data_IF_943923712598
#
_entry.id   IF_943923712598
#
_cell.length_a   1.000
_cell.length_b   1.000
_cell.length_c   1.000
_cell.angle_alpha   90.00
_cell.angle_beta   90.00
_cell.angle_gamma   90.00
#
_symmetry.space_group_name_H-M   'P 1'
#
loop_
_entity.id
_entity.type
_entity.pdbx_description
1 polymer ?
2 non-polymer ?
3 non-polymer ?
4 water ?
#
# COMPACT_ATOMS: atom_id res chain seq x y z
N UNK A 20 -8.93 -11.50 28.55
CA UNK A 20 -9.99 -10.79 29.35
C UNK A 20 -9.67 -9.29 29.46
N UNK A 21 -10.08 -8.62 30.54
CA UNK A 21 -10.34 -7.16 30.49
C UNK A 21 -9.12 -6.22 30.27
N UNK A 22 -8.73 -6.08 29.00
CA UNK A 22 -7.74 -5.08 28.60
C UNK A 22 -8.47 -3.80 28.15
N UNK A 23 -7.75 -2.69 28.15
CA UNK A 23 -8.33 -1.41 27.79
C UNK A 23 -7.57 -0.73 26.64
N UNK A 24 -8.30 0.00 25.83
CA UNK A 24 -7.75 0.79 24.75
C UNK A 24 -8.51 2.08 24.66
N UNK A 25 -7.82 3.15 24.24
CA UNK A 25 -8.47 4.41 23.94
C UNK A 25 -8.22 4.81 22.48
N UNK A 26 -9.29 5.16 21.76
CA UNK A 26 -9.21 5.80 20.44
C UNK A 26 -9.42 7.30 20.63
N UNK A 27 -8.41 8.10 20.29
CA UNK A 27 -8.50 9.56 20.39
C UNK A 27 -8.79 10.19 19.01
N UNK A 28 -10.06 10.48 18.77
CA UNK A 28 -10.50 11.05 17.50
C UNK A 28 -9.98 12.48 17.21
N UNK A 29 -9.42 13.16 18.22
CA UNK A 29 -8.86 14.51 18.02
C UNK A 29 -7.36 14.50 17.72
N UNK A 30 -6.74 13.32 17.77
CA UNK A 30 -5.32 13.21 17.48
C UNK A 30 -5.18 12.56 16.12
N UNK A 31 -5.28 13.39 15.07
CA UNK A 31 -5.24 12.91 13.70
C UNK A 31 -3.81 12.60 13.28
N UNK A 32 -3.65 11.48 12.58
CA UNK A 32 -2.37 11.03 12.03
C UNK A 32 -2.45 11.20 10.52
N UNK A 33 -2.08 10.18 9.73
CA UNK A 33 -2.00 10.32 8.29
C UNK A 33 -3.35 10.14 7.61
N UNK A 34 -3.58 10.89 6.53
CA UNK A 34 -4.76 10.69 5.68
C UNK A 34 -4.54 9.42 4.86
N UNK A 35 -5.55 8.55 4.82
CA UNK A 35 -5.45 7.29 4.06
C UNK A 35 -5.70 7.57 2.61
N UNK A 36 -4.79 7.09 1.77
CA UNK A 36 -4.91 7.18 0.33
C UNK A 36 -5.51 5.93 -0.26
N UNK A 37 -5.21 4.76 0.31
CA UNK A 37 -5.91 3.56 -0.11
C UNK A 37 -5.09 2.30 -0.15
N UNK A 38 -5.67 1.27 -0.77
CA UNK A 38 -5.13 -0.07 -0.74
C UNK A 38 -5.30 -0.69 -2.12
N UNK A 39 -4.38 -1.57 -2.50
CA UNK A 39 -4.56 -2.31 -3.72
C UNK A 39 -3.42 -3.22 -4.04
N UNK A 40 -3.11 -3.34 -5.33
CA UNK A 40 -2.07 -4.25 -5.79
C UNK A 40 -1.74 -4.06 -7.24
N UNK A 41 -0.93 -4.99 -7.77
CA UNK A 41 -0.27 -4.87 -9.06
C UNK A 41 -1.03 -5.57 -10.18
N UNK A 42 -1.07 -4.91 -11.33
CA UNK A 42 -1.42 -5.56 -12.59
C UNK A 42 -0.14 -5.49 -13.44
N UNK A 43 0.23 -6.62 -14.05
CA UNK A 43 1.36 -6.66 -14.99
C UNK A 43 0.99 -7.57 -16.19
N UNK A 44 0.33 -6.99 -17.21
CA UNK A 44 -0.20 -7.78 -18.33
C UNK A 44 0.83 -8.21 -19.39
N UNK A 45 2.11 -7.90 -19.16
CA UNK A 45 3.22 -8.39 -19.98
C UNK A 45 3.84 -9.65 -19.35
N UNK A 46 4.16 -9.58 -18.06
CA UNK A 46 4.77 -10.72 -17.35
C UNK A 46 3.76 -11.85 -17.10
N UNK A 47 2.51 -11.48 -16.78
CA UNK A 47 1.46 -12.45 -16.51
C UNK A 47 0.18 -12.01 -17.22
N UNK A 48 -0.87 -12.81 -17.12
CA UNK A 48 -2.15 -12.46 -17.77
C UNK A 48 -2.78 -11.22 -17.15
N UNK A 49 -3.34 -10.37 -18.01
CA UNK A 49 -4.12 -9.23 -17.56
C UNK A 49 -5.29 -9.70 -16.69
N UNK A 50 -5.74 -8.84 -15.78
CA UNK A 50 -6.99 -9.04 -15.10
C UNK A 50 -8.11 -9.11 -16.15
N UNK A 51 -9.06 -10.03 -15.96
CA UNK A 51 -10.24 -10.12 -16.81
C UNK A 51 -11.27 -9.06 -16.39
N UNK A 52 -12.28 -8.79 -17.25
CA UNK A 52 -13.36 -7.88 -16.86
C UNK A 52 -13.97 -8.23 -15.50
N UNK A 53 -14.23 -9.51 -15.26
CA UNK A 53 -14.79 -9.98 -13.98
C UNK A 53 -13.83 -9.67 -12.84
N UNK A 54 -12.56 -9.96 -13.05
CA UNK A 54 -11.54 -9.77 -12.02
C UNK A 54 -11.31 -8.28 -11.70
N UNK A 55 -11.42 -7.41 -12.70
CA UNK A 55 -11.33 -5.96 -12.44
C UNK A 55 -12.44 -5.50 -11.50
N UNK A 56 -13.65 -6.02 -11.70
CA UNK A 56 -14.80 -5.67 -10.83
C UNK A 56 -14.58 -6.21 -9.42
N UNK A 57 -14.08 -7.44 -9.31
CA UNK A 57 -13.82 -8.04 -8.02
C UNK A 57 -12.74 -7.27 -7.23
N UNK A 58 -11.72 -6.78 -7.93
CA UNK A 58 -10.63 -6.04 -7.28
C UNK A 58 -11.05 -4.65 -6.81
N UNK A 59 -11.67 -3.88 -7.70
CA UNK A 59 -11.91 -2.45 -7.46
C UNK A 59 -13.35 -2.08 -7.14
N UNK A 60 -14.28 -3.02 -7.33
CA UNK A 60 -15.62 -2.84 -6.79
C UNK A 60 -15.59 -3.03 -5.27
N UNK A 61 -16.57 -2.48 -4.57
CA UNK A 61 -16.68 -2.70 -3.13
C UNK A 61 -17.98 -3.35 -2.68
N UNK A 62 -18.58 -4.16 -3.54
CA UNK A 62 -19.75 -4.94 -3.20
C UNK A 62 -19.37 -6.19 -2.44
N UNK A 63 -20.36 -7.03 -2.17
CA UNK A 63 -20.13 -8.25 -1.42
C UNK A 63 -19.27 -9.18 -2.27
N UNK A 64 -18.21 -9.73 -1.67
CA UNK A 64 -17.26 -10.59 -2.40
C UNK A 64 -16.28 -9.84 -3.28
N UNK A 65 -16.14 -8.54 -3.06
CA UNK A 65 -15.20 -7.70 -3.82
C UNK A 65 -14.23 -7.05 -2.85
N UNK A 66 -13.02 -6.78 -3.32
CA UNK A 66 -11.92 -6.38 -2.44
C UNK A 66 -11.95 -4.91 -2.00
N UNK A 67 -12.63 -4.07 -2.74
CA UNK A 67 -12.69 -2.66 -2.39
C UNK A 67 -11.37 -1.92 -2.55
N UNK A 68 -10.50 -2.44 -3.41
CA UNK A 68 -9.20 -1.80 -3.69
C UNK A 68 -9.42 -0.42 -4.30
N UNK A 69 -8.54 0.51 -3.96
CA UNK A 69 -8.65 1.87 -4.42
C UNK A 69 -7.35 2.43 -5.00
N UNK A 70 -6.35 1.54 -5.15
CA UNK A 70 -5.08 1.86 -5.82
C UNK A 70 -4.72 0.68 -6.73
N UNK A 71 -4.38 0.99 -7.98
CA UNK A 71 -3.84 0.04 -8.94
C UNK A 71 -2.41 0.48 -9.20
N UNK A 72 -1.47 -0.45 -9.08
CA UNK A 72 -0.13 -0.20 -9.53
C UNK A 72 0.10 -0.89 -10.87
N UNK A 73 0.78 -0.18 -11.76
CA UNK A 73 1.13 -0.73 -13.07
C UNK A 73 2.59 -0.45 -13.35
N UNK A 74 3.14 -1.12 -14.36
CA UNK A 74 4.53 -0.92 -14.74
C UNK A 74 4.64 -0.05 -15.99
N UNK A 75 5.75 0.66 -16.10
CA UNK A 75 6.06 1.50 -17.26
C UNK A 75 6.99 0.70 -18.15
N UNK A 76 6.47 0.12 -19.22
CA UNK A 76 7.32 -0.74 -20.04
C UNK A 76 8.44 0.02 -20.75
N UNK A 77 9.61 -0.63 -20.77
CA UNK A 77 10.77 -0.09 -21.50
C UNK A 77 10.46 -0.01 -23.00
N UNK A 78 9.58 -0.88 -23.47
CA UNK A 78 9.18 -0.94 -24.87
C UNK A 78 7.82 -0.30 -25.03
N UNK A 79 7.78 0.89 -25.63
CA UNK A 79 6.55 1.69 -25.70
C UNK A 79 5.45 1.03 -26.53
N UNK A 80 5.81 0.02 -27.32
CA UNK A 80 4.81 -0.77 -28.02
C UNK A 80 3.96 -1.66 -27.11
N UNK A 81 4.41 -1.88 -25.87
CA UNK A 81 3.61 -2.61 -24.87
C UNK A 81 2.66 -1.73 -24.03
N UNK A 82 2.77 -0.41 -24.17
CA UNK A 82 2.00 0.50 -23.30
C UNK A 82 0.48 0.32 -23.37
N UNK A 83 -0.06 0.05 -24.56
CA UNK A 83 -1.49 -0.18 -24.77
C UNK A 83 -2.07 -1.37 -24.01
N UNK A 84 -1.22 -2.31 -23.58
CA UNK A 84 -1.68 -3.45 -22.81
C UNK A 84 -2.16 -3.06 -21.38
N UNK A 85 -1.75 -1.89 -20.89
CA UNK A 85 -2.15 -1.41 -19.56
C UNK A 85 -3.52 -0.77 -19.51
N UNK A 86 -4.00 -0.32 -20.66
CA UNK A 86 -5.08 0.66 -20.72
C UNK A 86 -6.41 0.13 -20.20
N UNK A 87 -6.77 -1.09 -20.59
CA UNK A 87 -8.11 -1.60 -20.25
C UNK A 87 -8.35 -1.75 -18.75
N UNK A 88 -7.36 -2.28 -18.03
CA UNK A 88 -7.49 -2.43 -16.57
C UNK A 88 -7.33 -1.10 -15.85
N UNK A 89 -6.43 -0.25 -16.34
CA UNK A 89 -6.24 1.06 -15.75
C UNK A 89 -7.50 1.93 -15.84
N UNK A 90 -8.10 1.98 -17.03
CA UNK A 90 -9.37 2.69 -17.23
C UNK A 90 -10.45 2.20 -16.27
N UNK A 91 -10.62 0.88 -16.20
CA UNK A 91 -11.66 0.28 -15.39
C UNK A 91 -11.43 0.56 -13.90
N UNK A 92 -10.17 0.48 -13.46
CA UNK A 92 -9.86 0.79 -12.09
C UNK A 92 -10.27 2.23 -11.77
N UNK A 93 -9.93 3.15 -12.67
CA UNK A 93 -10.28 4.55 -12.46
C UNK A 93 -11.79 4.69 -12.50
N UNK A 94 -12.45 3.98 -13.41
CA UNK A 94 -13.91 4.09 -13.51
C UNK A 94 -14.59 3.67 -12.20
N UNK A 95 -14.00 2.67 -11.54
CA UNK A 95 -14.54 2.15 -10.28
C UNK A 95 -14.03 2.92 -9.06
N UNK A 96 -13.30 4.01 -9.30
CA UNK A 96 -12.93 4.99 -8.26
C UNK A 96 -11.49 4.89 -7.71
N UNK A 97 -10.68 4.03 -8.31
CA UNK A 97 -9.29 3.86 -7.88
C UNK A 97 -8.39 4.93 -8.48
N UNK A 98 -7.21 5.11 -7.87
CA UNK A 98 -6.13 5.89 -8.45
C UNK A 98 -5.03 4.96 -8.94
N UNK A 99 -4.21 5.46 -9.87
CA UNK A 99 -3.20 4.61 -10.53
C UNK A 99 -1.80 5.21 -10.38
N UNK A 100 -0.85 4.39 -9.94
CA UNK A 100 0.56 4.78 -9.97
C UNK A 100 1.31 3.81 -10.87
N UNK A 101 2.37 4.32 -11.48
CA UNK A 101 3.14 3.57 -12.44
C UNK A 101 4.61 3.54 -12.03
N UNK A 102 5.23 2.36 -12.12
CA UNK A 102 6.65 2.19 -11.76
C UNK A 102 7.42 1.53 -12.92
N UNK A 103 8.59 2.09 -13.30
CA UNK A 103 9.41 1.45 -14.33
C UNK A 103 10.45 0.50 -13.71
N UNK A 104 10.77 -0.57 -14.43
CA UNK A 104 11.81 -1.54 -14.06
C UNK A 104 13.14 -1.26 -14.78
N UNK A 105 13.04 -0.93 -16.07
CA UNK A 105 14.19 -0.55 -16.89
C UNK A 105 13.88 0.63 -17.80
N UNK A 106 14.85 1.53 -17.98
CA UNK A 106 14.74 2.46 -19.10
C UNK A 106 14.83 1.71 -20.44
N UNK A 107 14.43 2.37 -21.55
CA UNK A 107 14.66 1.78 -22.87
C UNK A 107 16.13 1.38 -23.03
N UNK A 108 16.39 0.24 -23.69
CA UNK A 108 17.74 -0.32 -23.72
C UNK A 108 18.77 0.66 -24.30
N UNK A 109 18.36 1.56 -25.19
CA UNK A 109 19.29 2.54 -25.75
C UNK A 109 19.71 3.67 -24.79
N UNK A 110 19.16 3.69 -23.57
CA UNK A 110 19.62 4.60 -22.52
C UNK A 110 20.44 3.91 -21.45
N UNK A 111 20.53 2.60 -21.51
CA UNK A 111 21.14 1.77 -20.49
C UNK A 111 22.59 1.43 -20.88
N UNK A 112 23.46 1.29 -19.88
CA UNK A 112 24.81 0.75 -20.07
C UNK A 112 25.08 -0.32 -19.02
N UNK A 113 26.03 -1.20 -19.30
CA UNK A 113 26.40 -2.19 -18.32
C UNK A 113 27.55 -1.71 -17.46
N UNK A 114 27.64 -2.27 -16.26
CA UNK A 114 28.74 -2.03 -15.34
C UNK A 114 28.88 -3.21 -14.39
N UNK A 115 29.99 -3.23 -13.66
CA UNK A 115 30.27 -4.27 -12.70
C UNK A 115 29.95 -3.75 -11.29
N UNK A 116 29.07 -4.44 -10.59
CA UNK A 116 28.65 -4.01 -9.25
C UNK A 116 29.04 -5.05 -8.22
N UNK A 117 29.91 -4.65 -7.28
CA UNK A 117 30.39 -5.56 -6.24
C UNK A 117 30.83 -6.92 -6.80
N UNK A 118 31.66 -6.86 -7.84
CA UNK A 118 32.22 -8.07 -8.46
C UNK A 118 31.35 -8.72 -9.51
N UNK A 119 30.07 -8.36 -9.56
CA UNK A 119 29.15 -8.98 -10.48
C UNK A 119 29.08 -8.17 -11.76
N UNK A 120 29.48 -8.78 -12.89
CA UNK A 120 29.54 -8.03 -14.12
C UNK A 120 28.20 -7.97 -14.83
N UNK A 121 28.14 -7.19 -15.91
CA UNK A 121 26.98 -7.10 -16.78
C UNK A 121 25.69 -6.59 -16.08
N UNK A 122 25.85 -5.78 -15.05
CA UNK A 122 24.68 -5.16 -14.40
C UNK A 122 24.25 -3.93 -15.18
N UNK A 123 22.99 -3.53 -15.03
CA UNK A 123 22.39 -2.44 -15.79
C UNK A 123 22.27 -1.18 -14.95
N UNK A 124 22.59 -0.04 -15.57
CA UNK A 124 22.25 1.27 -15.00
C UNK A 124 21.88 2.27 -16.09
N UNK A 125 21.22 3.36 -15.68
CA UNK A 125 20.90 4.42 -16.63
C UNK A 125 22.18 5.19 -16.91
N UNK A 126 22.50 5.38 -18.19
CA UNK A 126 23.64 6.21 -18.57
C UNK A 126 23.45 7.60 -18.01
N UNK A 127 24.51 8.15 -17.41
CA UNK A 127 24.47 9.47 -16.80
C UNK A 127 24.09 10.56 -17.82
N UNK A 128 24.44 10.37 -19.08
CA UNK A 128 24.10 11.34 -20.12
C UNK A 128 22.72 11.09 -20.75
N UNK A 129 21.94 10.17 -20.19
CA UNK A 129 20.60 9.88 -20.71
C UNK A 129 19.48 10.17 -19.69
N UNK A 130 19.81 10.86 -18.61
CA UNK A 130 18.84 11.18 -17.58
C UNK A 130 17.75 12.08 -18.11
N UNK A 131 18.08 12.94 -19.07
CA UNK A 131 17.11 13.82 -19.72
C UNK A 131 16.25 13.05 -20.67
N UNK A 132 16.86 12.14 -21.40
CA UNK A 132 16.11 11.24 -22.27
C UNK A 132 15.12 10.36 -21.46
N UNK A 133 15.55 9.93 -20.28
CA UNK A 133 14.70 9.14 -19.39
C UNK A 133 13.48 9.92 -18.93
N UNK A 134 13.70 11.18 -18.54
CA UNK A 134 12.60 12.09 -18.23
C UNK A 134 11.59 12.12 -19.36
N UNK A 135 12.07 12.23 -20.59
CA UNK A 135 11.17 12.28 -21.74
C UNK A 135 10.40 10.99 -21.93
N UNK A 136 11.05 9.85 -21.70
CA UNK A 136 10.40 8.54 -21.75
C UNK A 136 9.26 8.46 -20.72
N UNK A 137 9.54 8.86 -19.48
CA UNK A 137 8.51 8.87 -18.41
C UNK A 137 7.33 9.79 -18.77
N UNK A 138 7.64 11.00 -19.24
CA UNK A 138 6.59 11.94 -19.70
C UNK A 138 5.79 11.45 -20.86
N UNK A 139 6.46 10.78 -21.78
CA UNK A 139 5.74 10.18 -22.90
C UNK A 139 4.72 9.17 -22.40
N UNK A 140 5.10 8.36 -21.42
CA UNK A 140 4.17 7.37 -20.85
C UNK A 140 3.00 8.09 -20.17
N UNK A 141 3.31 9.12 -19.41
CA UNK A 141 2.28 9.91 -18.72
C UNK A 141 1.29 10.48 -19.75
N UNK A 142 1.82 11.07 -20.83
CA UNK A 142 1.01 11.68 -21.87
C UNK A 142 0.16 10.63 -22.58
N UNK A 143 0.78 9.49 -22.89
CA UNK A 143 0.06 8.39 -23.54
C UNK A 143 -1.10 7.87 -22.71
N UNK A 144 -0.86 7.65 -21.42
CA UNK A 144 -1.92 7.13 -20.55
C UNK A 144 -3.02 8.16 -20.42
N UNK A 145 -2.64 9.43 -20.29
CA UNK A 145 -3.60 10.52 -20.16
C UNK A 145 -4.49 10.62 -21.39
N UNK A 146 -3.87 10.49 -22.57
CA UNK A 146 -4.61 10.43 -23.83
C UNK A 146 -5.61 9.27 -23.88
N UNK A 147 -5.32 8.19 -23.16
CA UNK A 147 -6.23 7.04 -23.11
C UNK A 147 -7.10 6.99 -21.85
N UNK A 148 -7.33 8.15 -21.23
CA UNK A 148 -8.24 8.26 -20.09
C UNK A 148 -7.70 7.77 -18.76
N UNK A 149 -6.38 7.69 -18.65
CA UNK A 149 -5.72 7.24 -17.44
C UNK A 149 -4.80 8.36 -16.98
N UNK A 150 -5.33 9.21 -16.09
CA UNK A 150 -4.58 10.30 -15.50
C UNK A 150 -3.80 9.73 -14.31
N UNK A 151 -2.52 9.44 -14.51
CA UNK A 151 -1.70 8.84 -13.45
C UNK A 151 -1.60 9.72 -12.23
N UNK A 152 -1.79 9.12 -11.06
CA UNK A 152 -1.65 9.82 -9.80
C UNK A 152 -0.18 10.15 -9.55
N UNK A 153 0.69 9.24 -9.93
CA UNK A 153 2.14 9.41 -9.77
C UNK A 153 2.89 8.43 -10.65
N UNK A 154 4.15 8.76 -10.88
CA UNK A 154 5.08 7.90 -11.61
C UNK A 154 6.39 7.83 -10.84
N UNK A 155 7.00 6.64 -10.83
CA UNK A 155 8.19 6.37 -10.05
C UNK A 155 9.45 6.49 -10.89
N UNK A 156 10.57 6.76 -10.23
CA UNK A 156 11.85 6.87 -10.92
C UNK A 156 12.32 5.44 -11.26
N UNK A 157 12.14 4.53 -10.31
CA UNK A 157 12.64 3.17 -10.46
C UNK A 157 12.04 2.22 -9.43
N UNK A 158 11.62 1.04 -9.89
CA UNK A 158 11.24 -0.03 -8.99
C UNK A 158 12.49 -0.69 -8.38
N UNK A 159 12.60 -0.68 -7.05
CA UNK A 159 13.69 -1.37 -6.35
C UNK A 159 15.08 -1.10 -6.95
N UNK A 160 15.51 0.16 -6.91
CA UNK A 160 16.84 0.53 -7.41
C UNK A 160 17.97 -0.21 -6.67
N UNK A 161 17.68 -0.63 -5.45
CA UNK A 161 18.66 -1.29 -4.59
C UNK A 161 18.47 -2.82 -4.53
N UNK A 162 17.69 -3.37 -5.44
CA UNK A 162 17.60 -4.83 -5.61
C UNK A 162 17.41 -5.18 -7.07
N UNK A 163 18.30 -4.64 -7.90
CA UNK A 163 18.12 -4.67 -9.35
C UNK A 163 19.02 -5.68 -10.07
N UNK A 164 19.28 -6.81 -9.42
CA UNK A 164 19.94 -7.95 -10.08
C UNK A 164 19.36 -8.28 -11.45
N UNK A 165 18.03 -8.16 -11.61
CA UNK A 165 17.36 -8.51 -12.87
C UNK A 165 16.74 -7.31 -13.59
N UNK A 166 17.12 -6.10 -13.20
CA UNK A 166 16.70 -4.88 -13.86
C UNK A 166 17.74 -3.74 -13.71
N UNK A 167 17.33 -2.50 -13.41
CA UNK A 167 18.25 -1.35 -13.46
C UNK A 167 18.57 -0.79 -12.07
N UNK A 168 19.86 -0.85 -11.72
CA UNK A 168 20.37 -0.35 -10.44
C UNK A 168 20.51 1.17 -10.41
N UNK A 169 20.14 1.79 -9.29
CA UNK A 169 20.53 3.15 -9.00
C UNK A 169 21.11 3.21 -7.60
N UNK A 170 22.33 3.74 -7.47
CA UNK A 170 22.88 4.04 -6.17
C UNK A 170 22.12 5.21 -5.53
N UNK A 171 22.28 5.39 -4.22
CA UNK A 171 21.65 6.54 -3.58
C UNK A 171 22.00 7.86 -4.26
N UNK A 172 23.28 8.07 -4.61
CA UNK A 172 23.70 9.29 -5.31
C UNK A 172 23.16 9.44 -6.74
N UNK A 173 22.98 8.34 -7.46
CA UNK A 173 22.38 8.39 -8.80
C UNK A 173 20.89 8.77 -8.71
N UNK A 174 20.21 8.22 -7.72
CA UNK A 174 18.82 8.54 -7.46
C UNK A 174 18.71 10.01 -7.05
N UNK A 175 19.64 10.49 -6.24
CA UNK A 175 19.63 11.87 -5.79
C UNK A 175 19.85 12.84 -6.95
N UNK A 176 20.85 12.55 -7.78
CA UNK A 176 21.09 13.37 -8.97
C UNK A 176 19.83 13.49 -9.81
N UNK A 177 19.18 12.36 -10.10
CA UNK A 177 17.96 12.42 -10.88
C UNK A 177 16.86 13.25 -10.22
N UNK A 178 16.65 13.03 -8.92
CA UNK A 178 15.62 13.76 -8.17
C UNK A 178 15.94 15.27 -8.09
N UNK A 179 17.21 15.58 -7.90
CA UNK A 179 17.67 16.96 -7.77
C UNK A 179 17.68 17.73 -9.10
N UNK A 180 18.16 17.08 -10.16
CA UNK A 180 18.50 17.75 -11.43
C UNK A 180 17.52 17.52 -12.57
N UNK A 181 16.66 16.50 -12.45
CA UNK A 181 15.78 16.16 -13.56
C UNK A 181 14.32 16.02 -13.20
N UNK A 182 14.03 15.59 -11.97
CA UNK A 182 12.69 15.12 -11.62
C UNK A 182 11.64 16.22 -11.68
N UNK A 183 12.08 17.47 -11.51
CA UNK A 183 11.19 18.61 -11.65
C UNK A 183 10.55 18.75 -13.01
N UNK A 184 11.12 18.11 -14.02
CA UNK A 184 10.57 18.17 -15.36
C UNK A 184 9.51 17.11 -15.67
N UNK A 185 9.21 16.23 -14.71
CA UNK A 185 8.22 15.18 -14.91
C UNK A 185 6.84 15.81 -14.71
N UNK A 186 5.95 15.57 -15.66
CA UNK A 186 4.61 16.15 -15.67
C UNK A 186 3.60 15.30 -14.88
N UNK A 187 3.99 14.96 -13.66
CA UNK A 187 3.21 14.06 -12.82
C UNK A 187 3.79 14.16 -11.41
N UNK A 188 3.04 13.68 -10.43
CA UNK A 188 3.63 13.41 -9.15
C UNK A 188 4.80 12.42 -9.33
N UNK A 189 5.90 12.70 -8.64
CA UNK A 189 7.08 11.85 -8.69
C UNK A 189 7.20 11.01 -7.42
N UNK A 190 7.31 9.70 -7.63
CA UNK A 190 7.49 8.74 -6.54
C UNK A 190 8.91 8.21 -6.53
N UNK A 191 9.51 8.20 -5.35
CA UNK A 191 10.86 7.64 -5.15
C UNK A 191 11.08 7.29 -3.69
N UNK A 192 12.04 6.39 -3.40
CA UNK A 192 12.89 5.61 -4.29
C UNK A 192 12.45 4.14 -4.46
N UNK A 193 11.37 3.70 -3.80
CA UNK A 193 10.90 2.31 -3.85
C UNK A 193 12.00 1.29 -3.54
N UNK A 194 12.71 1.50 -2.45
CA UNK A 194 13.65 0.51 -1.90
C UNK A 194 12.90 -0.80 -1.65
N UNK A 195 13.49 -1.93 -2.02
CA UNK A 195 12.87 -3.23 -1.76
C UNK A 195 12.56 -3.49 -0.29
N UNK A 196 13.24 -2.82 0.62
CA UNK A 196 13.13 -3.12 2.05
C UNK A 196 12.96 -1.84 2.89
N UNK A 197 12.61 -0.73 2.23
CA UNK A 197 12.51 0.58 2.91
C UNK A 197 13.86 0.91 3.55
N UNK A 198 14.94 0.68 2.82
CA UNK A 198 16.26 1.07 3.28
C UNK A 198 16.40 2.59 3.17
N UNK A 199 16.67 3.23 4.30
CA UNK A 199 16.69 4.69 4.39
C UNK A 199 17.90 5.31 3.66
N UNK A 200 18.95 4.54 3.42
CA UNK A 200 20.06 5.06 2.60
C UNK A 200 19.65 5.48 1.17
N UNK A 201 18.55 4.92 0.64
CA UNK A 201 18.07 5.32 -0.69
C UNK A 201 17.29 6.63 -0.70
N UNK A 202 16.67 6.98 0.43
CA UNK A 202 15.78 8.13 0.50
C UNK A 202 16.34 9.32 1.27
N UNK A 203 17.23 9.06 2.24
CA UNK A 203 17.82 10.10 3.06
C UNK A 203 18.42 11.23 2.22
N UNK A 204 19.16 10.89 1.14
CA UNK A 204 19.73 11.99 0.34
C UNK A 204 18.69 12.90 -0.30
N UNK A 205 17.54 12.33 -0.67
CA UNK A 205 16.43 13.11 -1.24
C UNK A 205 15.90 14.07 -0.18
N UNK A 206 15.62 13.52 1.01
CA UNK A 206 15.05 14.29 2.10
C UNK A 206 15.97 15.41 2.58
N UNK A 207 17.28 15.17 2.55
CA UNK A 207 18.27 16.16 2.99
C UNK A 207 18.67 17.21 1.95
N UNK A 208 18.19 17.06 0.72
CA UNK A 208 18.47 18.04 -0.33
C UNK A 208 17.18 18.75 -0.70
N UNK A 209 17.13 20.09 -0.45
CA UNK A 209 15.89 20.82 -0.68
C UNK A 209 15.34 20.76 -2.11
N UNK A 210 16.20 20.85 -3.13
CA UNK A 210 15.70 20.78 -4.50
C UNK A 210 15.14 19.39 -4.81
N UNK A 211 15.84 18.33 -4.41
CA UNK A 211 15.38 16.94 -4.65
C UNK A 211 14.07 16.65 -3.91
N UNK A 212 13.99 17.15 -2.68
CA UNK A 212 12.79 17.04 -1.87
C UNK A 212 11.64 17.80 -2.52
N UNK A 213 11.91 18.98 -3.07
CA UNK A 213 10.87 19.75 -3.76
C UNK A 213 10.34 19.01 -4.98
N UNK A 214 11.19 18.23 -5.64
CA UNK A 214 10.76 17.47 -6.81
C UNK A 214 10.12 16.13 -6.45
N UNK A 215 10.26 15.71 -5.19
CA UNK A 215 9.56 14.52 -4.70
C UNK A 215 8.11 14.86 -4.35
N UNK A 216 7.18 13.97 -4.69
CA UNK A 216 5.79 14.10 -4.25
C UNK A 216 5.36 12.95 -3.34
N UNK A 217 5.82 11.74 -3.64
CA UNK A 217 5.50 10.55 -2.86
C UNK A 217 6.76 9.76 -2.52
N UNK A 218 6.99 9.53 -1.23
CA UNK A 218 8.05 8.62 -0.82
C UNK A 218 7.44 7.22 -0.87
N UNK A 219 7.89 6.42 -1.85
CA UNK A 219 7.47 5.03 -2.04
C UNK A 219 8.46 4.05 -1.43
N UNK A 220 7.96 2.95 -0.89
CA UNK A 220 8.80 1.95 -0.25
C UNK A 220 8.17 0.58 -0.42
N UNK A 221 9.02 -0.43 -0.48
CA UNK A 221 8.56 -1.82 -0.38
C UNK A 221 8.93 -2.37 0.97
N UNK A 222 8.29 -3.49 1.37
CA UNK A 222 8.34 -4.01 2.73
C UNK A 222 8.95 -5.43 2.81
N UNK A 223 9.73 -5.82 1.82
CA UNK A 223 10.25 -7.19 1.80
C UNK A 223 11.31 -7.36 2.88
N UNK A 224 10.94 -8.08 3.93
CA UNK A 224 11.85 -8.31 5.06
C UNK A 224 11.98 -7.11 5.98
N UNK A 225 11.13 -6.10 5.80
CA UNK A 225 11.20 -4.89 6.62
C UNK A 225 10.66 -5.19 8.01
N UNK A 226 11.48 -5.01 9.04
CA UNK A 226 11.03 -5.28 10.41
C UNK A 226 10.37 -4.04 11.05
N UNK A 227 9.59 -4.27 12.10
CA UNK A 227 8.79 -3.20 12.72
C UNK A 227 9.64 -2.04 13.23
N UNK A 228 10.81 -2.36 13.79
CA UNK A 228 11.71 -1.33 14.29
C UNK A 228 12.23 -0.37 13.21
N UNK A 229 12.16 -0.80 11.96
CA UNK A 229 12.59 -0.01 10.79
C UNK A 229 11.43 0.59 10.00
N UNK A 230 10.22 0.51 10.55
CA UNK A 230 9.07 1.15 9.91
C UNK A 230 8.92 2.65 10.23
N UNK A 231 9.26 3.10 11.47
CA UNK A 231 9.31 4.54 11.66
C UNK A 231 10.42 5.17 10.83
N UNK A 232 10.28 6.45 10.53
CA UNK A 232 11.26 7.15 9.71
C UNK A 232 11.33 8.60 10.16
N UNK A 233 12.09 8.86 11.23
CA UNK A 233 12.25 10.18 11.83
C UNK A 233 12.57 11.30 10.83
N UNK A 234 13.42 11.01 9.83
CA UNK A 234 13.80 12.07 8.88
C UNK A 234 12.61 12.46 8.03
N UNK A 235 11.78 11.49 7.64
CA UNK A 235 10.56 11.81 6.91
C UNK A 235 9.53 12.59 7.73
N UNK A 236 9.37 12.22 9.01
CA UNK A 236 8.49 12.98 9.89
C UNK A 236 8.99 14.42 9.99
N UNK A 237 10.30 14.60 10.13
CA UNK A 237 10.90 15.93 10.24
C UNK A 237 10.79 16.74 8.94
N UNK A 238 11.20 16.16 7.81
CA UNK A 238 11.37 16.94 6.57
C UNK A 238 10.31 16.74 5.50
N UNK A 239 9.40 15.78 5.68
CA UNK A 239 8.50 15.37 4.61
C UNK A 239 7.13 16.01 4.51
N UNK A 240 6.94 17.19 5.11
CA UNK A 240 5.66 17.90 5.02
C UNK A 240 5.20 18.07 3.57
N UNK A 241 3.96 17.70 3.31
CA UNK A 241 3.38 17.82 1.99
C UNK A 241 3.69 16.67 1.04
N UNK A 242 4.50 15.70 1.48
CA UNK A 242 4.79 14.52 0.67
C UNK A 242 3.96 13.37 1.19
N UNK A 243 3.52 12.51 0.30
CA UNK A 243 2.78 11.31 0.68
C UNK A 243 3.77 10.18 0.98
N UNK A 244 3.29 9.19 1.74
CA UNK A 244 4.09 8.04 2.12
C UNK A 244 3.31 6.78 1.72
N UNK A 245 3.86 5.99 0.80
CA UNK A 245 3.17 4.85 0.24
C UNK A 245 4.02 3.59 0.34
N UNK A 246 3.40 2.48 0.71
CA UNK A 246 4.06 1.16 0.65
C UNK A 246 3.53 0.52 -0.61
N UNK A 247 4.37 0.49 -1.64
CA UNK A 247 3.90 0.31 -3.01
C UNK A 247 4.05 -1.12 -3.53
N UNK A 248 4.72 -1.97 -2.74
CA UNK A 248 4.80 -3.40 -3.11
C UNK A 248 5.23 -4.30 -1.97
N UNK A 249 4.45 -5.36 -1.75
CA UNK A 249 4.92 -6.46 -0.91
C UNK A 249 4.04 -7.68 -1.12
N UNK A 250 4.56 -8.83 -0.73
CA UNK A 250 3.76 -9.97 -0.35
C UNK A 250 4.34 -10.46 0.96
N UNK A 251 3.49 -11.02 1.83
CA UNK A 251 3.88 -11.49 3.15
C UNK A 251 2.99 -12.69 3.51
N UNK A 252 3.53 -13.66 4.28
CA UNK A 252 4.92 -13.74 4.72
C UNK A 252 5.82 -14.47 3.71
N UNK A 253 5.25 -14.90 2.58
CA UNK A 253 6.00 -15.58 1.52
C UNK A 253 5.20 -15.56 0.25
N UNK A 254 5.82 -16.00 -0.85
CA UNK A 254 5.11 -16.21 -2.12
C UNK A 254 5.05 -17.70 -2.48
N UNK A 255 4.85 -18.55 -1.48
CA UNK A 255 4.74 -19.99 -1.71
C UNK A 255 3.56 -20.30 -2.65
N UNK A 256 3.77 -21.22 -3.58
CA UNK A 256 2.71 -21.64 -4.50
C UNK A 256 1.49 -22.08 -3.70
N UNK A 257 0.32 -21.59 -4.08
CA UNK A 257 -0.95 -22.01 -3.49
C UNK A 257 -1.02 -21.84 -1.97
N UNK A 258 -0.51 -20.70 -1.47
CA UNK A 258 -0.44 -20.44 -0.03
C UNK A 258 -1.47 -19.44 0.47
N UNK A 259 -2.25 -18.88 -0.43
CA UNK A 259 -3.08 -17.71 -0.13
C UNK A 259 -4.20 -17.98 0.88
N UNK A 260 -4.62 -19.23 1.01
CA UNK A 260 -5.63 -19.63 2.00
C UNK A 260 -5.07 -20.25 3.28
N UNK A 261 -3.74 -20.33 3.41
CA UNK A 261 -3.16 -20.90 4.61
C UNK A 261 -3.56 -20.12 5.85
N UNK A 262 -3.98 -20.85 6.88
CA UNK A 262 -4.42 -20.26 8.13
C UNK A 262 -3.79 -21.05 9.27
N UNK A 263 -3.27 -20.37 10.31
CA UNK A 263 -3.29 -18.94 10.63
C UNK A 263 -2.23 -18.09 9.93
N UNK A 264 -1.51 -18.66 8.97
CA UNK A 264 -0.50 -17.92 8.19
C UNK A 264 -1.02 -16.56 7.70
N UNK A 265 -2.23 -16.56 7.14
CA UNK A 265 -2.77 -15.36 6.54
C UNK A 265 -2.82 -14.18 7.52
N UNK A 266 -2.89 -14.46 8.82
CA UNK A 266 -2.94 -13.38 9.79
C UNK A 266 -1.72 -12.44 9.70
N UNK A 267 -0.61 -12.94 9.16
CA UNK A 267 0.57 -12.08 8.95
C UNK A 267 0.30 -10.89 8.01
N UNK A 268 -0.67 -11.05 7.11
CA UNK A 268 -1.01 -10.00 6.16
C UNK A 268 -1.64 -8.84 6.90
N UNK A 269 -2.66 -9.14 7.71
CA UNK A 269 -3.32 -8.14 8.52
C UNK A 269 -2.32 -7.46 9.45
N UNK A 270 -1.46 -8.27 10.09
CA UNK A 270 -0.47 -7.71 11.00
C UNK A 270 0.49 -6.77 10.27
N UNK A 271 0.93 -7.15 9.07
CA UNK A 271 1.83 -6.30 8.28
C UNK A 271 1.18 -4.97 7.89
N UNK A 272 -0.10 -5.04 7.54
CA UNK A 272 -0.86 -3.87 7.21
C UNK A 272 -1.04 -2.98 8.42
N UNK A 273 -1.44 -3.59 9.54
CA UNK A 273 -1.49 -2.87 10.81
C UNK A 273 -0.16 -2.15 11.07
N UNK A 274 0.93 -2.89 10.90
CA UNK A 274 2.24 -2.33 11.16
C UNK A 274 2.56 -1.17 10.21
N UNK A 275 2.28 -1.34 8.92
CA UNK A 275 2.47 -0.26 7.96
C UNK A 275 1.74 1.02 8.42
N UNK A 276 0.46 0.86 8.74
CA UNK A 276 -0.38 1.99 9.12
C UNK A 276 0.04 2.67 10.41
N UNK A 277 0.30 1.86 11.42
CA UNK A 277 0.45 2.36 12.77
C UNK A 277 1.91 2.61 13.14
N UNK A 278 2.82 1.75 12.70
CA UNK A 278 4.24 1.88 13.03
C UNK A 278 4.97 2.69 11.97
N UNK A 279 4.50 2.61 10.72
CA UNK A 279 5.12 3.34 9.62
C UNK A 279 4.40 4.59 9.16
N UNK A 280 3.19 4.83 9.66
CA UNK A 280 2.38 5.98 9.24
C UNK A 280 2.12 5.99 7.74
N UNK A 281 2.04 4.80 7.12
CA UNK A 281 1.84 4.70 5.67
C UNK A 281 0.41 5.03 5.26
N UNK A 282 0.28 5.74 4.14
CA UNK A 282 -1.01 6.23 3.67
C UNK A 282 -1.56 5.28 2.66
N UNK A 283 -0.70 4.44 2.11
CA UNK A 283 -1.10 3.45 1.14
C UNK A 283 -0.38 2.14 1.39
N UNK A 284 -1.07 1.05 1.07
CA UNK A 284 -0.50 -0.30 1.17
C UNK A 284 -0.92 -1.05 -0.09
N UNK A 285 0.07 -1.46 -0.88
CA UNK A 285 -0.13 -2.02 -2.21
C UNK A 285 0.60 -3.36 -2.30
N UNK A 286 -0.18 -4.41 -2.52
CA UNK A 286 0.37 -5.75 -2.73
C UNK A 286 1.05 -5.84 -4.10
N UNK A 287 1.81 -6.91 -4.28
CA UNK A 287 2.28 -7.32 -5.60
C UNK A 287 1.06 -7.86 -6.40
N UNK A 288 1.23 -8.88 -7.25
CA UNK A 288 0.16 -9.27 -8.16
C UNK A 288 -1.20 -9.45 -7.47
N UNK A 289 -2.23 -8.76 -7.96
CA UNK A 289 -3.56 -8.88 -7.40
C UNK A 289 -4.04 -10.32 -7.53
N UNK A 290 -3.85 -10.89 -8.71
CA UNK A 290 -4.30 -12.25 -8.99
C UNK A 290 -3.09 -13.15 -9.06
N UNK A 291 -2.96 -14.01 -8.05
CA UNK A 291 -1.89 -14.99 -7.97
C UNK A 291 -2.18 -16.00 -6.86
N UNK A 292 -1.54 -17.17 -6.93
CA UNK A 292 -1.87 -18.24 -5.99
C UNK A 292 -1.44 -17.94 -4.54
N UNK A 293 -0.62 -16.91 -4.35
CA UNK A 293 -0.22 -16.41 -3.02
C UNK A 293 -0.73 -14.98 -2.76
N UNK A 294 -1.67 -14.52 -3.58
CA UNK A 294 -2.17 -13.14 -3.53
C UNK A 294 -3.59 -12.99 -3.00
N UNK A 295 -4.09 -11.74 -2.96
CA UNK A 295 -5.41 -11.49 -2.39
C UNK A 295 -6.53 -12.09 -3.23
N UNK A 296 -6.29 -12.25 -4.53
CA UNK A 296 -7.25 -12.88 -5.42
C UNK A 296 -6.63 -14.14 -5.98
N UNK A 297 -7.32 -15.28 -5.87
CA UNK A 297 -6.82 -16.55 -6.39
C UNK A 297 -7.02 -16.65 -7.91
N UNK A 298 -6.35 -17.60 -8.54
CA UNK A 298 -6.46 -17.79 -9.99
C UNK A 298 -7.89 -18.06 -10.44
N UNK A 299 -8.73 -18.63 -9.57
CA UNK A 299 -10.14 -18.82 -9.90
C UNK A 299 -10.99 -17.56 -9.78
N UNK A 300 -10.37 -16.44 -9.40
CA UNK A 300 -11.05 -15.16 -9.38
C UNK A 300 -11.70 -14.81 -8.05
N UNK A 301 -11.58 -15.69 -7.06
CA UNK A 301 -12.19 -15.46 -5.75
C UNK A 301 -11.17 -14.92 -4.75
N UNK A 302 -11.67 -14.45 -3.64
CA UNK A 302 -10.83 -13.85 -2.63
C UNK A 302 -10.24 -14.92 -1.72
N UNK A 303 -8.93 -14.86 -1.52
CA UNK A 303 -8.21 -15.77 -0.62
C UNK A 303 -8.23 -15.27 0.83
N UNK A 304 -7.82 -16.12 1.77
CA UNK A 304 -7.70 -15.69 3.16
C UNK A 304 -6.82 -14.44 3.24
N UNK A 305 -5.73 -14.42 2.47
CA UNK A 305 -4.85 -13.23 2.39
C UNK A 305 -5.64 -12.00 1.89
N UNK A 306 -6.48 -12.21 0.89
CA UNK A 306 -7.36 -11.15 0.39
C UNK A 306 -8.35 -10.61 1.41
N UNK A 307 -8.94 -11.51 2.18
CA UNK A 307 -9.86 -11.11 3.24
C UNK A 307 -9.14 -10.33 4.31
N UNK A 308 -7.88 -10.68 4.58
CA UNK A 308 -7.10 -9.87 5.50
C UNK A 308 -6.96 -8.45 4.95
N UNK A 309 -6.61 -8.32 3.67
CA UNK A 309 -6.53 -7.00 3.07
C UNK A 309 -7.90 -6.30 3.12
N UNK A 310 -8.96 -7.05 2.85
CA UNK A 310 -10.31 -6.49 2.78
C UNK A 310 -10.78 -5.87 4.10
N UNK A 311 -10.35 -6.44 5.23
CA UNK A 311 -10.65 -5.85 6.52
C UNK A 311 -10.26 -4.38 6.62
N UNK A 312 -9.24 -3.99 5.86
CA UNK A 312 -8.84 -2.60 5.77
C UNK A 312 -9.47 -1.92 4.55
N UNK A 313 -9.32 -2.54 3.39
CA UNK A 313 -9.63 -1.88 2.12
C UNK A 313 -11.12 -1.64 1.86
N UNK A 314 -11.99 -2.56 2.31
CA UNK A 314 -13.42 -2.39 2.13
C UNK A 314 -14.01 -1.32 3.06
N UNK A 315 -13.33 -1.05 4.17
CA UNK A 315 -13.87 -0.19 5.22
C UNK A 315 -13.12 1.13 5.46
N UNK A 316 -11.80 1.12 5.35
CA UNK A 316 -10.98 2.32 5.59
C UNK A 316 -10.82 2.98 4.22
N UNK A 317 -11.69 3.94 3.91
CA UNK A 317 -11.78 4.45 2.54
C UNK A 317 -10.86 5.65 2.36
N UNK A 318 -10.50 5.96 1.11
CA UNK A 318 -9.63 7.10 0.88
C UNK A 318 -10.17 8.40 1.46
N UNK A 319 -9.30 9.19 2.08
CA UNK A 319 -9.77 10.41 2.72
C UNK A 319 -10.05 10.25 4.21
N UNK A 320 -10.31 9.03 4.67
CA UNK A 320 -10.37 8.79 6.12
C UNK A 320 -9.01 9.14 6.68
N UNK A 321 -8.99 9.51 7.96
CA UNK A 321 -7.73 9.87 8.61
C UNK A 321 -7.48 8.92 9.79
N UNK A 322 -6.27 8.35 9.84
CA UNK A 322 -5.93 7.51 10.96
C UNK A 322 -5.87 8.40 12.18
N UNK A 323 -6.28 7.87 13.33
CA UNK A 323 -6.25 8.58 14.58
C UNK A 323 -5.45 7.79 15.61
N UNK A 324 -4.90 8.51 16.58
CA UNK A 324 -4.12 7.89 17.64
C UNK A 324 -5.04 6.93 18.39
N UNK A 325 -4.60 5.68 18.53
CA UNK A 325 -5.34 4.65 19.27
C UNK A 325 -4.36 3.64 19.86
N UNK A 326 -4.71 3.08 21.01
CA UNK A 326 -3.85 2.11 21.70
C UNK A 326 -3.54 0.95 20.75
N UNK A 327 -2.29 0.85 20.30
CA UNK A 327 -1.97 -0.04 19.19
C UNK A 327 -1.86 -1.51 19.57
N UNK A 328 -1.52 -1.79 20.83
CA UNK A 328 -1.24 -3.15 21.29
C UNK A 328 -1.78 -3.30 22.71
N UNK A 329 -3.11 -3.24 22.86
CA UNK A 329 -3.76 -3.18 24.19
C UNK A 329 -3.50 -4.38 25.10
N UNK A 330 -3.21 -5.54 24.51
CA UNK A 330 -2.79 -6.70 25.26
C UNK A 330 -1.99 -7.60 24.34
N UNK A 331 -1.28 -8.55 24.92
CA UNK A 331 -0.40 -9.40 24.13
C UNK A 331 -1.19 -10.11 23.01
N UNK A 332 -0.65 -10.07 21.80
CA UNK A 332 -1.24 -10.67 20.58
C UNK A 332 -2.46 -9.93 20.01
N UNK A 333 -2.79 -8.76 20.55
CA UNK A 333 -3.91 -7.98 20.05
C UNK A 333 -3.42 -6.64 19.51
N UNK A 334 -3.89 -6.30 18.32
CA UNK A 334 -3.40 -5.16 17.55
C UNK A 334 -4.58 -4.35 17.06
N UNK A 335 -4.54 -3.05 17.32
CA UNK A 335 -5.66 -2.16 17.04
C UNK A 335 -5.21 -0.92 16.28
N UNK A 336 -5.98 -0.57 15.27
CA UNK A 336 -5.83 0.70 14.58
C UNK A 336 -7.22 1.29 14.36
N UNK A 337 -7.30 2.61 14.25
CA UNK A 337 -8.57 3.31 14.06
C UNK A 337 -8.41 4.46 13.09
N UNK A 338 -9.38 4.60 12.18
CA UNK A 338 -9.45 5.72 11.23
C UNK A 338 -10.80 6.42 11.35
N UNK A 339 -10.79 7.74 11.20
CA UNK A 339 -11.97 8.60 11.32
C UNK A 339 -12.44 9.03 9.93
N UNK A 340 -13.74 8.87 9.66
CA UNK A 340 -14.40 9.50 8.51
C UNK A 340 -14.80 10.93 8.94
N UNK A 341 -14.10 11.93 8.39
CA UNK A 341 -14.32 13.32 8.81
C UNK A 341 -15.66 13.91 8.35
N UNK A 342 -16.34 13.24 7.42
CA UNK A 342 -17.66 13.71 6.95
C UNK A 342 -18.70 13.69 8.08
N UNK A 343 -18.66 12.65 8.94
CA UNK A 343 -19.59 12.55 10.09
C UNK A 343 -18.92 12.17 11.42
N UNK A 344 -17.59 12.14 11.44
CA UNK A 344 -16.80 11.69 12.58
C UNK A 344 -17.04 10.24 13.04
N UNK A 345 -17.53 9.38 12.15
CA UNK A 345 -17.61 7.95 12.44
C UNK A 345 -16.20 7.37 12.45
N UNK A 346 -16.05 6.16 12.98
CA UNK A 346 -14.74 5.56 13.20
C UNK A 346 -14.77 4.12 12.66
N UNK A 347 -13.67 3.71 12.05
CA UNK A 347 -13.45 2.33 11.65
C UNK A 347 -12.28 1.82 12.46
N UNK A 348 -12.49 0.72 13.18
CA UNK A 348 -11.45 0.10 13.98
C UNK A 348 -11.17 -1.29 13.43
N UNK A 349 -9.90 -1.61 13.23
CA UNK A 349 -9.56 -2.95 12.75
C UNK A 349 -8.72 -3.58 13.84
N UNK A 350 -9.18 -4.73 14.31
CA UNK A 350 -8.60 -5.35 15.51
C UNK A 350 -8.23 -6.80 15.25
N UNK A 351 -6.95 -7.10 15.42
CA UNK A 351 -6.40 -8.41 15.10
C UNK A 351 -6.15 -9.12 16.43
N UNK A 352 -6.66 -10.35 16.56
CA UNK A 352 -6.31 -11.20 17.69
C UNK A 352 -5.57 -12.42 17.22
N UNK A 353 -4.25 -12.41 17.42
CA UNK A 353 -3.42 -13.56 17.05
C UNK A 353 -3.32 -14.63 18.15
N UNK A 354 -3.92 -14.37 19.32
CA UNK A 354 -3.92 -15.34 20.40
C UNK A 354 -4.82 -16.53 20.09
N UNK A 355 -4.42 -17.68 20.60
CA UNK A 355 -5.28 -18.89 20.61
C UNK A 355 -6.39 -18.79 21.68
N UNK A 356 -6.36 -17.72 22.49
CA UNK A 356 -7.41 -17.45 23.45
C UNK A 356 -8.27 -16.25 23.03
N UNK A 357 -9.49 -16.20 23.55
CA UNK A 357 -10.40 -15.10 23.24
C UNK A 357 -9.91 -13.90 24.04
N UNK A 358 -10.21 -12.70 23.54
CA UNK A 358 -9.76 -11.48 24.20
C UNK A 358 -10.90 -10.48 24.29
N UNK A 359 -11.01 -9.82 25.44
CA UNK A 359 -12.02 -8.80 25.64
C UNK A 359 -11.35 -7.43 25.88
N UNK A 360 -11.75 -6.44 25.09
CA UNK A 360 -11.16 -5.10 25.15
C UNK A 360 -12.25 -4.07 25.45
N UNK A 361 -12.04 -3.24 26.46
CA UNK A 361 -12.86 -2.06 26.69
C UNK A 361 -12.25 -0.89 25.90
N UNK A 362 -12.88 -0.53 24.79
CA UNK A 362 -12.37 0.52 23.92
C UNK A 362 -13.06 1.84 24.25
N UNK A 363 -12.32 2.77 24.83
CA UNK A 363 -12.85 4.08 25.16
C UNK A 363 -12.68 5.05 23.99
N UNK A 364 -13.78 5.66 23.57
CA UNK A 364 -13.77 6.59 22.44
C UNK A 364 -14.35 7.92 22.94
N UNK A 365 -13.58 8.63 23.80
CA UNK A 365 -14.12 9.87 24.40
C UNK A 365 -14.61 10.87 23.34
N UNK A 366 -15.71 11.55 23.65
CA UNK A 366 -16.25 12.61 22.79
C UNK A 366 -17.05 12.19 21.58
N UNK A 367 -17.21 10.89 21.36
CA UNK A 367 -18.02 10.42 20.24
C UNK A 367 -19.50 10.37 20.61
N UNK A 368 -20.36 10.69 19.63
CA UNK A 368 -21.81 10.53 19.77
C UNK A 368 -22.26 9.16 19.27
N UNK A 369 -21.37 8.45 18.58
CA UNK A 369 -21.69 7.11 18.10
C UNK A 369 -21.91 6.19 19.30
N UNK A 370 -22.91 5.32 19.22
CA UNK A 370 -23.21 4.37 20.30
C UNK A 370 -23.36 2.93 19.82
N UNK A 371 -23.18 2.70 18.52
CA UNK A 371 -23.33 1.37 17.97
C UNK A 371 -22.28 1.13 16.91
N UNK A 372 -21.66 -0.06 16.96
CA UNK A 372 -20.75 -0.52 15.90
C UNK A 372 -21.31 -1.80 15.34
N UNK A 373 -21.21 -1.96 14.04
CA UNK A 373 -21.41 -3.24 13.40
C UNK A 373 -20.04 -3.88 13.31
N UNK A 374 -19.99 -5.19 13.10
CA UNK A 374 -18.70 -5.87 13.04
C UNK A 374 -18.68 -7.04 12.06
N UNK A 375 -17.55 -7.18 11.38
CA UNK A 375 -17.30 -8.27 10.44
C UNK A 375 -16.05 -8.97 10.88
N UNK A 376 -16.10 -10.30 10.89
CA UNK A 376 -15.06 -11.13 11.49
C UNK A 376 -14.59 -12.22 10.55
N UNK A 377 -13.28 -12.38 10.46
CA UNK A 377 -12.69 -13.44 9.66
C UNK A 377 -11.84 -14.34 10.55
N UNK A 378 -12.01 -15.65 10.38
CA UNK A 378 -11.22 -16.65 11.07
C UNK A 378 -10.81 -17.71 10.03
N UNK A 379 -10.25 -18.83 10.50
CA UNK A 379 -9.94 -19.94 9.62
C UNK A 379 -11.18 -20.53 8.96
N UNK A 380 -12.35 -20.30 9.51
CA UNK A 380 -13.58 -20.94 9.02
C UNK A 380 -14.69 -19.97 8.57
N UNK A 381 -14.41 -18.67 8.54
CA UNK A 381 -15.40 -17.71 8.05
C UNK A 381 -14.73 -16.43 7.60
N UNK A 382 -15.33 -15.79 6.59
CA UNK A 382 -14.76 -14.61 5.95
C UNK A 382 -15.69 -13.42 6.06
N UNK A 383 -15.24 -12.38 6.76
CA UNK A 383 -16.03 -11.16 6.94
C UNK A 383 -17.48 -11.46 7.32
N UNK A 384 -17.66 -12.39 8.27
CA UNK A 384 -19.00 -12.71 8.73
C UNK A 384 -19.49 -11.58 9.62
N UNK A 385 -20.67 -11.08 9.28
CA UNK A 385 -21.31 -10.07 10.10
C UNK A 385 -21.79 -10.71 11.39
N UNK A 386 -21.27 -10.23 12.51
CA UNK A 386 -21.63 -10.78 13.81
C UNK A 386 -22.48 -9.74 14.55
N UNK A 387 -22.81 -10.00 15.82
CA UNK A 387 -23.69 -9.12 16.58
C UNK A 387 -23.11 -7.72 16.83
N UNK A 388 -23.98 -6.70 16.75
CA UNK A 388 -23.57 -5.31 16.99
C UNK A 388 -23.01 -5.11 18.36
N UNK A 389 -22.13 -4.10 18.48
CA UNK A 389 -21.62 -3.65 19.76
C UNK A 389 -22.39 -2.42 20.15
N UNK A 390 -23.03 -2.47 21.31
CA UNK A 390 -23.74 -1.32 21.83
C UNK A 390 -22.90 -0.71 22.93
N UNK A 391 -22.58 0.56 22.77
CA UNK A 391 -21.69 1.26 23.67
C UNK A 391 -22.35 1.54 25.00
N UNK A 392 -21.55 1.51 26.06
CA UNK A 392 -21.97 2.00 27.36
C UNK A 392 -21.32 3.37 27.57
N UNK A 393 -22.10 4.43 27.37
CA UNK A 393 -21.53 5.77 27.29
C UNK A 393 -20.61 5.86 26.08
N UNK A 394 -19.35 6.25 26.29
CA UNK A 394 -18.36 6.28 25.21
C UNK A 394 -17.37 5.10 25.25
N UNK A 395 -17.77 3.99 25.86
CA UNK A 395 -16.96 2.78 25.93
C UNK A 395 -17.63 1.63 25.19
N UNK A 396 -16.89 1.04 24.27
CA UNK A 396 -17.34 -0.08 23.46
C UNK A 396 -16.60 -1.32 23.94
N UNK A 397 -17.29 -2.24 24.61
CA UNK A 397 -16.66 -3.49 25.03
C UNK A 397 -16.77 -4.46 23.88
N UNK A 398 -15.63 -4.95 23.41
CA UNK A 398 -15.60 -5.87 22.30
C UNK A 398 -14.93 -7.18 22.72
N UNK A 399 -15.40 -8.28 22.13
CA UNK A 399 -14.77 -9.57 22.34
C UNK A 399 -14.24 -10.08 21.01
N UNK A 400 -13.00 -10.55 21.04
CA UNK A 400 -12.35 -11.06 19.85
C UNK A 400 -12.10 -12.55 20.01
N UNK A 401 -12.71 -13.35 19.17
CA UNK A 401 -12.48 -14.79 19.28
C UNK A 401 -11.06 -15.13 18.83
N UNK A 402 -10.58 -16.31 19.19
CA UNK A 402 -9.17 -16.61 18.90
C UNK A 402 -8.83 -16.52 17.40
N UNK A 403 -7.63 -16.03 17.10
CA UNK A 403 -7.07 -16.07 15.76
C UNK A 403 -8.07 -15.47 14.77
N UNK A 404 -8.33 -14.18 14.96
CA UNK A 404 -9.37 -13.49 14.19
C UNK A 404 -8.95 -12.07 13.84
N UNK A 405 -9.60 -11.52 12.82
CA UNK A 405 -9.55 -10.10 12.54
C UNK A 405 -10.98 -9.60 12.55
N UNK A 406 -11.20 -8.46 13.19
CA UNK A 406 -12.52 -7.84 13.24
C UNK A 406 -12.41 -6.42 12.75
N UNK A 407 -13.33 -6.00 11.87
CA UNK A 407 -13.44 -4.59 11.58
C UNK A 407 -14.75 -4.07 12.15
N UNK A 408 -14.66 -3.04 12.97
CA UNK A 408 -15.82 -2.39 13.55
C UNK A 408 -16.13 -1.10 12.80
N UNK A 409 -17.39 -0.94 12.39
CA UNK A 409 -17.82 0.24 11.64
C UNK A 409 -19.12 0.85 12.16
X LIG B 1 16.99 0.89 7.63
X LIG B 1 17.47 -0.47 7.94
X LIG B 1 17.41 1.85 8.68
X LIG B 1 15.51 0.88 7.61
X LIG B 1 17.54 1.34 6.34
X LIG C 1 13.22 -9.76 -1.23
X LIG C 1 12.35 -10.85 -1.71
X LIG C 1 11.37 -10.30 -2.75
X LIG C 1 12.06 -9.54 -3.81
X LIG C 1 12.92 -8.50 -3.25
X LIG C 1 13.94 -9.17 -2.35
X LIG C 1 11.07 -8.92 -4.70
X LIG C 1 11.69 -8.70 -6.06
X LIG C 1 10.67 -8.06 -6.83
X LIG C 1 14.18 -10.26 -0.23
X LIG C 1 13.78 -9.79 1.16
X LIG C 1 14.94 -10.30 2.24
X LIG C 1 14.38 -10.29 3.61
X LIG C 1 16.10 -9.38 2.19
X LIG C 1 15.36 -11.67 1.87
X LIG D 1 -2.46 6.26 22.80
X LIG D 1 -3.75 6.53 22.16
X LIG D 1 -4.74 7.04 23.21
X LIG D 1 -4.24 8.28 23.86
X LIG D 1 -2.85 8.15 24.35
X LIG D 1 -1.91 7.53 23.31
X LIG D 1 -5.13 8.58 25.00
X LIG D 1 -5.57 10.02 24.98
X LIG D 1 -4.86 10.78 25.98
X LIG D 1 -1.54 5.64 21.82
X LIG D 1 -0.35 5.01 22.55
X LIG D 1 0.32 3.79 21.63
X LIG D 1 -0.50 2.59 21.72
X LIG D 1 1.69 3.51 22.16
X LIG D 1 0.41 4.22 20.21
X LIG E 1 5.62 -15.27 -9.62
X LIG E 1 4.99 -16.53 -10.08
X LIG E 1 4.59 -14.46 -8.92
X LIG E 1 6.17 -14.54 -10.79
X LIG E 1 6.74 -15.59 -8.70
#
# INVERSE_FOLDING_TARGET
MGSSHHHHHHSSGLVPRGSHMASATINLSAEKQVIRGFGGMNHPVWISDLTPQQRDTAFGNGEGQLGFTILRIHVDENRNNWSKEVATARRAIELGAIVSASPWNPPSNMVETFTRNGVPNQKRLRYDKYGDYVQHLNDFVAYMKSNGVDLYAISVQNEPDYAHEWTWWTPQEMLRFMRDYAGQINCRVMAPESFQYLKNMSDPILNDPQALANLDILGAHFYGTTVNNMPYPLFEQKGAGKELWMTEVYVPNSDSNSADRWPEALEVAHNMHNALVEGNFQAYVWWYIRRSYGPMKEDGTISKRGYMMAHYSKFVRPGYVRVDATKNPTYNVYLSACKNKKDNSVVAVVINKSTEAKTINISVPGTSIRKWERYVTTGSKNLRKESDINASGTTFQVTLEPQSVTTFV
SO4 S O1 O2 O3 O4
EPE N1 C2 C3 N4 C5 C6 C7 C8 O8 C9 C10 S O1S O2S O3S
EPE N1 C2 C3 N4 C5 C6 C7 C8 O8 C9 C10 S O1S O2S O3S
SO4 S O1 O2 O3 O4
#
